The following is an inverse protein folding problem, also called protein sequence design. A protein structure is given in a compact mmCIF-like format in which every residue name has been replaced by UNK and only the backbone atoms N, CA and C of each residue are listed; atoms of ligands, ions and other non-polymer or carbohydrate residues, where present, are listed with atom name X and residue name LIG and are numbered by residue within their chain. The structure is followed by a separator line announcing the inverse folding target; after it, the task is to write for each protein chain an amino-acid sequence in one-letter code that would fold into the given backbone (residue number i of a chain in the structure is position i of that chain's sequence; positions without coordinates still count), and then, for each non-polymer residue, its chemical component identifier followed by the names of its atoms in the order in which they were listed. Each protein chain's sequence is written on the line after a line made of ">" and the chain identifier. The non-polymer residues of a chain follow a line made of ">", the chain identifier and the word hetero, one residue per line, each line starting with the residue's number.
data_IF_448060585430
#
_entry.id   IF_448060585430
#
_cell.length_a   1.000
_cell.length_b   1.000
_cell.length_c   1.000
_cell.angle_alpha   90.00
_cell.angle_beta   90.00
_cell.angle_gamma   90.00
#
_symmetry.space_group_name_H-M   'P 1'
#
loop_
_entity.id
_entity.type
_entity.pdbx_description
1 polymer ?
#
# COMPACT_ATOMS: atom_id res chain seq x y z
N UNK A 1 9.75 22.10 15.25
CA UNK A 1 9.42 22.61 14.09
C UNK A 1 9.75 24.54 14.16
N UNK A 2 9.80 24.50 13.29
CA UNK A 2 10.30 26.45 13.04
C UNK A 2 8.97 27.17 12.88
N UNK A 3 8.56 28.11 13.71
CA UNK A 3 7.24 28.77 13.41
C UNK A 3 7.67 30.07 12.84
N UNK A 4 7.04 30.09 11.45
CA UNK A 4 7.02 31.78 10.97
C UNK A 4 6.11 32.72 11.52
N UNK A 5 6.62 33.78 12.36
CA UNK A 5 5.51 34.82 12.56
C UNK A 5 4.60 35.84 11.55
N UNK A 6 5.83 36.02 10.53
CA UNK A 6 5.21 36.80 9.67
C UNK A 6 4.92 36.34 8.39
N UNK A 7 4.04 36.38 7.22
CA UNK A 7 4.89 36.17 6.22
C UNK A 7 3.37 37.13 4.93
N UNK A 8 4.15 37.38 3.71
CA UNK A 8 3.32 38.14 2.77
C UNK A 8 2.19 37.09 1.90
N UNK A 9 2.57 35.85 2.03
CA UNK A 9 1.99 34.89 1.04
C UNK A 9 2.05 33.42 2.17
N UNK A 10 1.11 32.77 1.87
CA UNK A 10 0.86 31.22 2.61
C UNK A 10 0.40 30.45 1.83
N UNK A 11 1.29 29.14 1.30
CA UNK A 11 1.03 28.36 0.42
C UNK A 11 1.24 26.79 1.13
N UNK A 12 0.09 26.33 1.96
CA UNK A 12 0.26 24.98 2.33
C UNK A 12 -0.59 23.70 1.84
N UNK A 13 -0.49 22.98 2.00
CA UNK A 13 -1.13 21.74 1.89
C UNK A 13 -2.49 21.79 3.20
N UNK A 14 -3.94 21.53 1.88
CA UNK A 14 -4.75 20.91 2.91
C UNK A 14 -5.64 20.26 2.69
N UNK A 15 -5.27 18.58 2.57
CA UNK A 15 -6.07 18.10 1.85
C UNK A 15 -7.31 17.67 2.79
N UNK A 16 -6.63 17.91 4.21
CA UNK A 16 -7.87 17.18 4.74
C UNK A 16 -8.32 18.64 6.07
N UNK A 17 -8.27 19.62 5.77
CA UNK A 17 -8.34 20.62 6.25
C UNK A 17 -10.02 21.14 6.54
N UNK A 18 -10.64 20.63 6.15
CA UNK A 18 -12.20 20.61 5.83
C UNK A 18 -13.01 19.81 6.99
N UNK A 19 -12.18 18.22 7.42
CA UNK A 19 -12.79 17.50 8.09
C UNK A 19 -11.34 16.72 9.07
N UNK A 20 -12.21 15.96 10.19
CA UNK A 20 -11.57 14.89 10.64
C UNK A 20 -11.69 13.65 9.90
N UNK A 21 -10.15 13.07 10.90
CA UNK A 21 -10.04 11.68 10.00
C UNK A 21 -11.18 10.90 11.17
N UNK A 22 -12.00 9.49 10.39
CA UNK A 22 -12.54 8.86 11.17
C UNK A 22 -11.78 8.12 12.57
N UNK A 23 -11.95 7.99 13.48
CA UNK A 23 -11.01 7.85 14.34
C UNK A 23 -11.45 6.17 14.05
N UNK A 24 -10.33 5.28 13.73
CA UNK A 24 -9.55 3.78 13.17
C UNK A 24 -8.82 3.52 15.28
N UNK A 25 -9.41 2.56 15.38
CA UNK A 25 -8.66 1.86 17.04
C UNK A 25 -7.70 1.08 16.25
N UNK A 26 -7.76 0.21 15.13
CA UNK A 26 -6.98 -1.12 14.59
C UNK A 26 -6.57 -1.29 13.50
N UNK A 27 -5.77 -0.20 12.62
CA UNK A 27 -5.51 -0.21 11.05
C UNK A 27 -5.19 -1.65 11.11
N UNK A 28 -4.32 -2.71 11.77
CA UNK A 28 -3.59 -3.85 11.27
C UNK A 28 -4.58 -4.87 11.35
N UNK A 29 -5.66 -4.91 12.13
CA UNK A 29 -6.77 -5.87 12.58
C UNK A 29 -7.88 -5.27 11.41
N UNK A 30 -8.36 -4.04 10.59
CA UNK A 30 -9.27 -4.04 9.43
C UNK A 30 -8.03 -4.83 8.01
N UNK A 31 -6.64 -4.38 8.23
CA UNK A 31 -6.17 -4.46 6.70
C UNK A 31 -6.33 -6.15 6.72
N UNK A 32 -5.51 -7.05 8.07
CA UNK A 32 -5.66 -8.74 7.98
C UNK A 32 -7.38 -8.85 7.51
N UNK A 33 -8.49 -8.66 8.22
CA UNK A 33 -10.03 -8.73 7.33
C UNK A 33 -10.33 -8.73 6.18
N UNK A 34 -9.17 -7.78 5.55
CA UNK A 34 -9.76 -7.81 4.24
C UNK A 34 -8.44 -8.57 3.09
N UNK A 35 -7.62 -8.35 3.62
CA UNK A 35 -6.47 -10.05 3.55
C UNK A 35 -7.47 -11.25 3.56
N UNK A 36 -7.33 -11.71 4.72
CA UNK A 36 -8.14 -12.58 5.01
C UNK A 36 -9.43 -13.02 4.19
N UNK A 37 -10.25 -12.15 3.98
CA UNK A 37 -11.31 -12.53 3.27
C UNK A 37 -11.02 -12.33 1.60
N UNK A 38 -9.82 -11.81 1.51
CA UNK A 38 -10.09 -11.84 0.13
C UNK A 38 -8.68 -13.08 -0.25
N UNK A 39 -8.16 -13.59 0.24
CA UNK A 39 -7.05 -15.01 0.09
C UNK A 39 -8.16 -16.31 0.11
N UNK A 40 -8.93 -15.81 1.24
CA UNK A 40 -10.08 -17.06 1.21
C UNK A 40 -10.92 -17.53 0.06
N UNK A 41 -11.13 -15.95 -1.00
CA UNK A 41 -12.01 -16.15 -1.86
C UNK A 41 -10.89 -16.72 -3.01
N UNK A 42 -9.68 -16.86 -2.71
CA UNK A 42 -8.68 -16.76 -4.42
C UNK A 42 -8.27 -15.81 -5.08
N UNK A 43 -8.38 -14.98 -4.24
CA UNK A 43 -8.05 -13.42 -5.20
C UNK A 43 -6.69 -12.51 -4.82
N UNK A 44 -6.73 -11.83 -5.06
CA UNK A 44 -5.38 -10.92 -5.01
C UNK A 44 -6.07 -9.63 -4.20
N UNK A 45 -5.40 -9.30 -3.11
CA UNK A 45 -5.49 -7.81 -2.29
C UNK A 45 -4.41 -6.51 -3.10
N UNK A 46 -5.27 -5.40 -4.00
CA UNK A 46 -4.55 -4.91 -4.74
C UNK A 46 -4.35 -3.45 -3.87
N UNK A 47 -3.17 -2.59 -3.90
CA UNK A 47 -3.24 -1.73 -3.05
C UNK A 47 -2.17 -0.64 -3.46
N UNK A 48 -3.34 0.55 -4.18
CA UNK A 48 -2.53 1.55 -4.60
C UNK A 48 -1.92 2.33 -3.46
N UNK A 49 -0.42 2.65 -3.82
CA UNK A 49 0.22 3.91 -2.35
C UNK A 49 1.11 4.49 -3.00
N UNK A 50 1.87 5.74 -2.29
CA UNK A 50 2.51 6.11 -2.91
C UNK A 50 4.30 5.69 -2.45
N UNK A 51 5.10 5.63 -3.38
CA UNK A 51 6.17 5.03 -2.89
C UNK A 51 7.08 5.31 -2.03
N UNK A 52 7.08 6.64 -1.43
CA UNK A 52 7.53 7.27 -0.17
C UNK A 52 6.27 7.39 1.34
N UNK A 53 6.81 6.79 2.31
CA UNK A 53 6.01 6.75 3.08
C UNK A 53 4.67 5.71 3.24
N UNK A 54 3.48 5.74 2.80
CA UNK A 54 2.69 4.78 2.42
C UNK A 54 2.92 3.70 2.46
N UNK A 55 3.65 3.26 1.87
CA UNK A 55 4.50 1.64 1.23
C UNK A 55 4.97 1.36 2.27
N UNK A 56 6.08 1.97 3.12
CA UNK A 56 6.38 1.43 4.36
C UNK A 56 5.75 1.28 5.65
N UNK A 57 4.64 2.18 5.70
CA UNK A 57 3.67 2.42 7.04
C UNK A 57 3.28 0.61 6.45
N UNK A 58 2.24 0.76 5.31
CA UNK A 58 2.06 -0.54 4.76
C UNK A 58 2.38 -1.89 5.12
N UNK A 59 3.86 -1.93 5.07
CA UNK A 59 4.97 -2.95 5.20
C UNK A 59 5.11 -2.82 6.78
N UNK A 60 5.09 -2.08 7.30
CA UNK A 60 5.05 -1.98 8.95
C UNK A 60 3.87 -2.88 9.67
N UNK A 61 2.33 -2.47 9.18
CA UNK A 61 1.44 -3.18 9.47
C UNK A 61 1.11 -4.58 9.21
N UNK A 62 2.36 -4.89 7.93
CA UNK A 62 1.74 -6.56 7.21
C UNK A 62 2.51 -7.22 8.26
N UNK A 63 4.02 -6.88 8.38
CA UNK A 63 4.58 -7.17 9.33
C UNK A 63 4.15 -7.58 10.61
N UNK A 64 3.26 -6.65 11.17
CA UNK A 64 2.62 -6.77 12.72
C UNK A 64 1.35 -8.58 12.42
N UNK A 65 0.95 -7.91 11.23
CA UNK A 65 -0.24 -9.13 10.56
C UNK A 65 0.28 -10.74 10.80
N UNK A 66 1.28 -10.69 10.12
CA UNK A 66 1.99 -11.86 10.12
C UNK A 66 2.86 -12.06 11.04
N UNK A 67 3.09 -11.65 12.00
CA UNK A 67 4.11 -11.58 13.17
C UNK A 67 2.95 -11.87 14.43
N UNK A 68 1.79 -11.35 14.36
CA UNK A 68 0.59 -11.78 15.42
C UNK A 68 -0.33 -13.19 14.95
N UNK A 69 -0.05 -13.29 13.75
CA UNK A 69 -0.73 -14.34 12.97
C UNK A 69 -2.35 -14.05 12.99
N UNK A 70 -2.69 -12.66 12.29
CA UNK A 70 -3.97 -12.49 12.06
C UNK A 70 -4.63 -13.10 10.37
N UNK A 71 -4.08 -13.53 10.08
CA UNK A 71 -4.32 -13.97 8.77
C UNK A 71 -3.87 -15.89 8.94
N UNK A 72 -5.09 -16.58 9.26
CA UNK A 72 -4.96 -17.61 9.11
C UNK A 72 -5.30 -18.55 7.92
N UNK A 73 -4.65 -20.08 8.04
CA UNK A 73 -4.72 -20.88 6.82
C UNK A 73 -4.13 -20.23 5.13
N UNK A 74 -3.41 -19.26 5.74
CA UNK A 74 -2.42 -18.69 4.83
C UNK A 74 -1.20 -18.00 5.27
N UNK A 75 -1.07 -18.58 6.09
CA UNK A 75 0.48 -18.07 6.90
C UNK A 75 1.47 -17.81 5.75
N UNK A 76 1.65 -18.82 4.61
CA UNK A 76 2.94 -18.08 3.89
C UNK A 76 2.49 -16.87 2.78
N UNK A 77 1.83 -16.30 2.78
CA UNK A 77 1.08 -15.41 1.99
C UNK A 77 2.02 -14.59 1.30
N UNK A 78 2.44 -14.30 -0.01
CA UNK A 78 3.34 -13.18 -0.76
C UNK A 78 2.72 -11.35 -0.66
N UNK A 79 3.86 -10.74 -0.58
CA UNK A 79 3.18 -9.57 -0.47
C UNK A 79 4.73 -8.94 -1.50
N UNK A 80 4.00 -8.21 -2.63
CA UNK A 80 4.93 -7.71 -3.63
C UNK A 80 5.18 -6.01 -3.60
N UNK A 81 6.09 -5.51 -3.16
CA UNK A 81 6.24 -4.33 -3.59
C UNK A 81 6.43 -3.86 -5.21
N UNK A 82 6.00 -3.26 -6.02
CA UNK A 82 5.90 -3.36 -7.44
C UNK A 82 5.93 -1.84 -7.85
N UNK A 83 7.34 -1.34 -7.65
CA UNK A 83 7.75 0.08 -7.61
C UNK A 83 9.00 0.15 -7.37
N UNK A 84 10.10 0.28 -8.47
CA UNK A 84 11.57 0.66 -8.36
C UNK A 84 11.84 1.65 -7.38
N UNK A 85 10.56 3.08 -7.46
CA UNK A 85 11.10 4.30 -6.44
C UNK A 85 10.67 3.74 -5.04
N UNK A 86 9.61 2.94 -4.68
CA UNK A 86 9.40 1.80 -3.68
C UNK A 86 10.13 1.34 -3.11
N UNK A 87 10.88 0.93 -3.98
CA UNK A 87 12.37 -0.29 -2.99
C UNK A 87 13.62 0.51 -3.12
N UNK A 88 13.70 1.78 -3.62
CA UNK A 88 14.69 2.59 -3.14
C UNK A 88 13.98 3.52 -1.70
N UNK A 89 12.99 3.92 -1.65
CA UNK A 89 12.78 4.21 -0.86
C UNK A 89 12.61 3.52 0.44
N UNK A 90 12.46 2.69 0.34
CA UNK A 90 12.08 1.40 1.75
C UNK A 90 13.80 1.47 2.15
N UNK A 91 14.82 0.91 1.09
CA UNK A 91 15.97 1.17 1.10
C UNK A 91 16.55 2.15 2.56
N UNK A 92 16.85 3.55 1.63
CA UNK A 92 16.48 4.80 2.86
C UNK A 92 16.05 4.72 3.65
N UNK A 93 14.45 4.33 3.62
CA UNK A 93 13.91 4.11 5.42
C UNK A 93 15.17 2.67 6.17
N UNK A 94 15.30 2.17 5.57
CA UNK A 94 16.28 0.96 6.67
C UNK A 94 17.72 1.45 6.99
N UNK A 95 18.23 2.27 5.93
CA UNK A 95 19.68 3.13 6.51
C UNK A 95 19.25 4.15 7.05
N UNK A 96 18.39 4.66 7.77
CA UNK A 96 17.70 5.49 8.61
C UNK A 96 16.69 4.94 9.75
N UNK A 97 16.97 4.32 10.07
CA UNK A 97 16.08 4.05 11.10
C UNK A 97 16.51 3.83 12.76
N UNK A 98 17.88 4.18 12.73
CA UNK A 98 18.35 4.92 14.45
C UNK A 98 18.10 6.07 14.50
N UNK A 99 17.59 7.09 13.37
CA UNK A 99 17.27 8.68 13.51
C UNK A 99 16.23 8.78 13.86
N UNK A 100 15.48 8.15 12.58
CA UNK A 100 13.97 8.37 12.05
C UNK A 100 13.03 8.12 12.75
N UNK A 101 12.88 6.86 12.80
CA UNK A 101 12.42 5.98 13.75
C UNK A 101 11.69 6.24 14.88
N UNK A 102 10.44 6.11 15.48
CA UNK A 102 9.86 6.35 16.84
C UNK A 102 10.66 5.34 17.62
N UNK A 103 10.28 5.57 19.06
CA UNK A 103 10.89 4.83 20.18
C UNK A 103 10.38 3.70 20.10
N UNK A 104 8.99 2.92 19.57
CA UNK A 104 8.42 2.04 19.38
C UNK A 104 8.98 1.10 18.68
N UNK A 105 9.11 1.64 17.09
CA UNK A 105 9.32 0.64 16.25
C UNK A 105 11.42 0.48 16.19
N UNK A 106 12.16 1.76 17.13
CA UNK A 106 13.02 1.59 17.20
C UNK A 106 13.58 0.11 18.35
N UNK A 107 12.55 -0.22 19.03
CA UNK A 107 12.73 -0.99 19.95
C UNK A 107 12.31 -2.28 19.55
N UNK A 108 11.83 -2.72 18.32
CA UNK A 108 11.72 -4.19 17.40
C UNK A 108 12.99 -3.99 16.83
N UNK A 109 13.95 -2.75 16.16
CA UNK A 109 15.18 -2.65 15.59
C UNK A 109 16.30 -3.32 16.78
N UNK A 110 16.08 -2.98 18.24
CA UNK A 110 17.14 -3.60 19.23
C UNK A 110 16.55 -4.65 19.66
N UNK A 111 15.74 -5.61 19.43
CA UNK A 111 15.38 -7.01 19.22
C UNK A 111 15.98 -7.90 18.24
N UNK A 112 16.53 -6.70 17.24
CA UNK A 112 16.56 -7.73 15.71
C UNK A 112 15.83 -7.65 14.72
N UNK A 113 14.51 -7.11 15.22
CA UNK A 113 12.94 -7.25 14.15
C UNK A 113 13.50 -6.45 13.15
N UNK A 114 13.01 -6.66 11.88
CA UNK A 114 13.00 -5.47 10.68
C UNK A 114 11.67 -5.01 10.92
N UNK A 115 11.41 -3.73 11.37
CA UNK A 115 9.92 -2.87 11.05
C UNK A 115 9.77 -3.21 9.94
N UNK A 116 10.05 -3.29 8.94
CA UNK A 116 9.28 -3.15 7.32
C UNK A 116 9.74 -4.12 6.40
N UNK A 117 10.04 -5.14 7.00
CA UNK A 117 10.87 -6.84 6.10
C UNK A 117 10.25 -7.44 7.14
N UNK A 118 9.77 -8.75 6.19
CA UNK A 118 9.06 -10.04 6.87
C UNK A 118 9.18 -11.22 5.74
N UNK A 119 9.44 -12.11 6.31
CA UNK A 119 9.53 -13.58 5.47
C UNK A 119 8.02 -13.35 4.33
N UNK A 120 8.77 -13.76 2.93
CA UNK A 120 7.53 -13.63 2.13
C UNK A 120 7.36 -12.04 1.11
N UNK A 121 8.39 -11.30 1.84
CA UNK A 121 8.08 -9.91 0.94
C UNK A 121 8.84 -10.21 -0.15
N UNK A 122 8.48 -9.57 -1.00
CA UNK A 122 9.11 -9.64 -2.39
C UNK A 122 9.09 -8.20 -2.78
N UNK A 123 10.53 -7.66 -4.01
CA UNK A 123 10.52 -6.66 -4.17
C UNK A 123 10.75 -6.44 -5.87
N UNK A 124 9.77 -6.09 -6.63
CA UNK A 124 10.22 -5.68 -7.92
C UNK A 124 10.46 -4.47 -8.42
N UNK A 125 11.56 -4.76 -9.17
CA UNK A 125 12.62 -3.76 -9.96
C UNK A 125 12.12 -3.66 -10.99
N UNK A 126 11.90 -4.94 -11.86
CA UNK A 126 12.17 -5.12 -13.26
C UNK A 126 10.60 -5.00 -14.07
N UNK A 127 10.59 -4.86 -15.28
CA UNK A 127 9.39 -4.77 -15.93
C UNK A 127 8.69 -6.58 -15.85
N UNK A 128 9.67 -7.32 -16.32
CA UNK A 128 9.79 -8.66 -16.55
C UNK A 128 8.89 -9.34 -15.00
N UNK A 129 9.59 -8.74 -13.78
CA UNK A 129 9.24 -9.19 -12.46
C UNK A 129 7.52 -8.67 -12.23
N UNK A 130 7.26 -7.31 -12.70
CA UNK A 130 5.95 -6.77 -12.35
C UNK A 130 4.79 -7.31 -13.42
N UNK A 131 5.89 -7.94 -14.57
CA UNK A 131 4.40 -9.02 -15.27
C UNK A 131 4.08 -10.42 -14.89
N UNK A 132 5.07 -11.15 -14.53
CA UNK A 132 4.95 -11.93 -13.93
C UNK A 132 4.07 -12.48 -12.85
N UNK A 133 4.18 -10.74 -12.10
CA UNK A 133 3.43 -11.06 -10.67
C UNK A 133 1.61 -11.32 -11.03
N UNK A 134 0.89 -10.22 -12.41
CA UNK A 134 0.00 -10.64 -12.96
C UNK A 134 -0.37 -11.85 -13.56
N UNK A 135 1.01 -12.64 -13.87
CA UNK A 135 0.73 -13.78 -14.93
C UNK A 135 0.15 -15.10 -13.74
N UNK A 136 1.11 -15.20 -12.33
CA UNK A 136 0.54 -15.80 -11.39
C UNK A 136 -0.67 -15.94 -10.63
N UNK A 137 -1.52 -16.38 -10.79
CA UNK A 137 -2.84 -16.90 -9.98
C UNK A 137 -3.31 -16.75 -8.67
N UNK A 138 -1.59 -17.48 -7.60
CA UNK A 138 -1.59 -17.81 -6.55
C UNK A 138 -1.97 -16.42 -5.74
N UNK A 139 -2.91 -16.24 -4.86
CA UNK A 139 -3.73 -15.28 -4.27
C UNK A 139 -2.23 -14.41 -3.34
N UNK A 140 -2.53 -13.07 -3.12
CA UNK A 140 -1.03 -12.61 -2.77
C UNK A 140 -1.78 -11.09 -2.86
N UNK A 141 -0.83 -9.93 -1.82
CA UNK A 141 -0.96 -8.92 -1.75
C UNK A 141 0.08 -8.49 -2.60
N UNK A 142 -0.42 -7.35 -3.04
CA UNK A 142 0.34 -6.55 -4.53
C UNK A 142 0.20 -4.81 -4.03
N UNK A 143 1.39 -4.24 -3.53
CA UNK A 143 1.71 -2.74 -3.30
C UNK A 143 2.28 -2.17 -4.76
N UNK A 144 1.31 -0.69 -4.84
CA UNK A 144 1.95 -0.32 -6.13
C UNK A 144 1.83 0.68 -6.17
N UNK A 145 2.91 1.80 -6.72
CA UNK A 145 2.51 3.22 -7.07
C UNK A 145 1.82 3.20 -8.44
N UNK A 146 0.91 4.27 -8.63
CA UNK A 146 0.86 5.70 -8.15
C UNK A 146 -0.40 5.50 -6.76
N UNK A 147 -0.29 6.19 -5.90
CA UNK A 147 -1.39 6.08 -5.02
C UNK A 147 -2.90 5.99 -5.25
N UNK A 148 -2.71 7.11 -6.30
CA UNK A 148 -4.31 7.65 -7.15
C UNK A 148 -4.94 6.68 -8.62
N UNK A 149 -4.17 5.74 -8.87
CA UNK A 149 -4.18 5.12 -9.93
C UNK A 149 -4.04 5.48 -11.30
N UNK A 150 -3.45 7.16 -11.27
CA UNK A 150 -3.46 7.61 -12.58
C UNK A 150 -2.30 7.26 -13.27
N UNK A 151 -1.28 6.91 -12.60
CA UNK A 151 0.11 6.49 -13.58
C UNK A 151 0.81 5.33 -12.92
N UNK A 152 1.95 4.70 -13.17
CA UNK A 152 3.06 3.66 -12.39
C UNK A 152 2.21 2.08 -12.96
N UNK A 153 2.91 1.10 -12.60
CA UNK A 153 2.17 -0.32 -12.53
C UNK A 153 1.40 -0.40 -11.86
N UNK A 154 0.67 0.25 -11.07
CA UNK A 154 -0.60 -0.18 -10.25
C UNK A 154 -1.38 -0.29 -11.26
N UNK A 155 -1.61 0.36 -12.52
CA UNK A 155 -2.91 0.47 -13.48
C UNK A 155 -2.67 -1.02 -14.76
N UNK A 156 -1.12 -1.54 -14.44
CA UNK A 156 -1.49 -2.93 -14.94
C UNK A 156 -1.91 -3.80 -14.16
N UNK A 157 -1.70 -3.87 -12.29
CA UNK A 157 -2.22 -4.55 -11.52
C UNK A 157 -3.63 -4.31 -12.02
N UNK A 158 -4.45 -3.20 -11.94
CA UNK A 158 -5.55 -3.09 -12.12
C UNK A 158 -6.65 -3.40 -13.16
N UNK A 159 -5.87 -2.92 -14.10
CA UNK A 159 -6.25 -4.20 -15.60
C UNK A 159 -6.38 -5.50 -15.33
N UNK A 160 -5.90 -5.97 -14.56
CA UNK A 160 -5.75 -7.76 -14.43
C UNK A 160 -6.96 -8.25 -13.22
N UNK A 161 -6.95 -7.17 -12.30
CA UNK A 161 -7.84 -7.97 -10.96
C UNK A 161 -8.91 -6.89 -10.77
N UNK A 162 -9.58 -6.19 -11.54
CA UNK A 162 -10.57 -5.50 -11.26
C UNK A 162 -11.62 -5.86 -11.55
N UNK A 163 -11.59 -6.76 -12.97
CA UNK A 163 -12.97 -7.75 -13.61
C UNK A 163 -12.78 -9.23 -12.30
N UNK A 164 -12.13 -9.08 -11.50
CA UNK A 164 -11.81 -10.51 -10.68
C UNK A 164 -12.85 -10.52 -9.74
N UNK A 165 -13.65 -11.47 -9.15
CA UNK A 165 -14.89 -10.51 -7.85
C UNK A 165 -14.21 -11.18 -7.19
N UNK A 166 -12.91 -12.01 -6.74
CA UNK A 166 -12.25 -12.46 -6.03
C UNK A 166 -11.39 -11.68 -5.48
N UNK A 167 -11.14 -10.90 -6.38
CA UNK A 167 -9.94 -9.74 -5.96
C UNK A 167 -10.57 -8.51 -5.04
N UNK A 168 -9.50 -7.62 -4.52
CA UNK A 168 -10.13 -6.37 -3.42
C UNK A 168 -9.00 -5.24 -3.81
N UNK A 169 -9.56 -4.22 -4.28
CA UNK A 169 -8.84 -3.34 -4.10
C UNK A 169 -8.93 -2.20 -2.87
N UNK A 170 -7.89 -2.00 -2.00
CA UNK A 170 -8.11 -1.40 -0.78
C UNK A 170 -7.06 0.28 -1.22
N UNK A 171 -7.53 1.34 -0.72
CA UNK A 171 -7.18 2.13 -0.65
C UNK A 171 -6.82 3.20 0.96
N UNK A 172 -5.71 3.09 0.97
CA UNK A 172 -4.72 3.41 2.10
C UNK A 172 -4.88 4.91 2.37
N UNK A 173 -5.64 5.85 0.97
CA UNK A 173 -5.02 6.91 1.10
C UNK A 173 -5.89 7.85 0.66
N UNK A 174 -6.05 9.28 0.58
CA UNK A 174 -7.24 9.62 0.26
C UNK A 174 -6.98 9.85 -1.58
N UNK A 175 -7.83 10.14 -2.85
CA UNK A 175 -8.49 10.17 -3.37
C UNK A 175 -8.85 11.08 -3.86
N UNK A 176 -8.43 12.08 -4.90
CA UNK A 176 -8.31 12.95 -5.50
C UNK A 176 -9.60 13.34 -6.35
N UNK A 177 -10.50 13.81 -6.70
CA UNK A 177 -11.25 14.48 -7.05
C UNK A 177 -10.96 14.13 -8.88
N UNK A 178 -11.49 13.48 -9.93
CA UNK A 178 -11.14 13.43 -11.03
C UNK A 178 -10.18 12.26 -11.01
N UNK A 179 -9.01 11.72 -10.16
CA UNK A 179 -8.46 10.94 -10.52
C UNK A 179 -9.15 8.89 -10.59
N UNK A 180 -8.68 8.23 -11.53
CA UNK A 180 -9.15 6.77 -11.33
C UNK A 180 -9.22 6.21 -10.17
N UNK A 181 -8.44 6.41 -8.75
CA UNK A 181 -8.57 5.59 -7.39
C UNK A 181 -9.31 6.62 -7.08
N UNK A 182 -10.52 7.51 -7.24
CA UNK A 182 -11.57 8.22 -6.82
C UNK A 182 -13.00 7.24 -7.18
N UNK A 183 -12.70 7.54 -8.45
CA UNK A 183 -13.77 6.80 -9.69
C UNK A 183 -14.01 5.31 -8.74
N UNK A 184 -12.95 4.38 -8.72
CA UNK A 184 -13.04 2.66 -7.97
C UNK A 184 -13.44 3.06 -6.68
N UNK A 185 -13.26 4.21 -6.05
CA UNK A 185 -13.22 4.78 -4.64
C UNK A 185 -14.92 4.61 -4.60
N UNK A 186 -15.55 5.73 -5.23
CA UNK A 186 -17.16 5.99 -5.58
C UNK A 186 -18.10 4.70 -6.15
N UNK A 187 -17.57 3.52 -6.71
CA UNK A 187 -18.30 1.93 -7.49
C UNK A 187 -18.49 2.68 -8.46
N UNK A 188 -17.56 2.88 -9.28
CA UNK A 188 -17.83 2.46 -10.94
C UNK A 188 -17.96 1.57 -11.35
N UNK A 189 -18.60 1.44 -11.78
CA UNK A 189 -19.21 -0.25 -12.70
C UNK A 189 -18.51 -0.43 -14.08
N UNK A 190 -17.38 0.90 -14.53
CA UNK A 190 -16.62 0.60 -15.83
C UNK A 190 -15.79 1.53 -15.36
N UNK A 191 -14.28 1.34 -15.84
CA UNK A 191 -13.41 2.21 -15.88
C UNK A 191 -12.40 1.95 -17.07
N UNK A 192 -11.83 3.44 -17.74
CA UNK A 192 -10.88 3.30 -19.04
C UNK A 192 -9.46 3.05 -18.38
N UNK A 193 -8.93 1.69 -18.61
CA UNK A 193 -7.11 1.49 -17.99
C UNK A 193 -6.97 1.47 -19.84
N UNK A 194 -5.39 2.31 -20.00
CA UNK A 194 -5.18 2.24 -21.07
C UNK A 194 -5.79 2.25 -22.09
N UNK A 195 -7.22 2.83 -22.31
CA UNK A 195 -7.90 2.98 -23.18
C UNK A 195 -9.20 1.31 -23.21
N UNK A 196 -8.93 0.69 -22.62
CA UNK A 196 -9.79 -0.82 -22.84
C UNK A 196 -10.58 -0.08 -21.70
N UNK A 197 -11.83 -0.56 -21.65
CA UNK A 197 -13.54 -0.70 -20.29
C UNK A 197 -13.30 -1.93 -19.73
N UNK A 198 -13.10 -1.67 -18.83
CA UNK A 198 -12.66 -2.50 -17.43
C UNK A 198 -13.85 -2.76 -16.49
#
# INVERSE_FOLDING_TARGET
>A
PTYIEEADYVIMECTYGDRYHKKRTNYAADLAKIIQQTLDRGGNVVIPAFAVGRTQELLYFIRQIKADGLVTGHDGFEVYVDSPLAVEATQVFKENMQECFDEETKALVRQGINPIGFPGLKLSITSEESKNINFDMTPKVIISAAGMCDAGRIRHHLKHNLWRKECSVVFAGYQAEGTLGRSLLEGAGEVKIFGESI
#
